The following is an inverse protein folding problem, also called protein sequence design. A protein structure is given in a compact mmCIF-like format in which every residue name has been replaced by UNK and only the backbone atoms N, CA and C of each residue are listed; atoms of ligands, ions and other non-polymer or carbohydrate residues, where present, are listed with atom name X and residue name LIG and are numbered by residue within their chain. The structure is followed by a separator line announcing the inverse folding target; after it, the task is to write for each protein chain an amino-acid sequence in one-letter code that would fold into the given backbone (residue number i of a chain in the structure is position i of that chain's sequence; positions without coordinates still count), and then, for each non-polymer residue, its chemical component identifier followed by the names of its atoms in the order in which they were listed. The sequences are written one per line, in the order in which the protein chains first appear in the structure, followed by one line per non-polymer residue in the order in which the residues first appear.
data_IF_138662918195
#
_entry.id   IF_138662918195
#
_cell.length_a   1.000
_cell.length_b   1.000
_cell.length_c   1.000
_cell.angle_alpha   90.00
_cell.angle_beta   90.00
_cell.angle_gamma   90.00
#
_symmetry.space_group_name_H-M   'P 1'
#
loop_
_entity.id
_entity.type
_entity.pdbx_description
1 polymer ?
#
# COMPACT_ATOMS: atom_id res chain seq x y z
N UNK A 1 -5.10 -20.66 61.50
CA UNK A 1 -4.37 -21.06 60.04
C UNK A 1 -5.00 -22.10 59.34
N UNK A 2 -5.59 -21.62 57.99
CA UNK A 2 -6.60 -22.89 57.18
C UNK A 2 -5.22 -23.02 56.00
N UNK A 3 -4.58 -24.43 55.76
CA UNK A 3 -3.04 -24.82 54.88
C UNK A 3 -4.23 -24.68 53.81
N UNK A 4 -3.27 -24.73 52.72
CA UNK A 4 -3.88 -24.66 51.78
C UNK A 4 -3.58 -26.26 50.60
N UNK A 5 -3.95 -26.62 50.37
CA UNK A 5 -3.72 -28.26 49.70
C UNK A 5 -3.79 -27.84 48.20
N UNK A 6 -1.89 -28.59 48.24
CA UNK A 6 -1.57 -28.07 46.74
C UNK A 6 -2.30 -29.51 45.76
N UNK A 7 -2.53 -28.99 44.32
CA UNK A 7 -2.84 -29.46 43.54
C UNK A 7 -1.59 -30.91 42.88
N UNK A 8 -1.91 -31.56 43.08
CA UNK A 8 -0.47 -32.67 42.71
C UNK A 8 -1.05 -33.76 42.07
N UNK A 9 -0.91 -34.20 41.15
CA UNK A 9 -1.66 -35.66 40.19
C UNK A 9 -0.51 -36.63 40.12
N UNK A 10 -1.17 -38.34 40.54
CA UNK A 10 -0.57 -39.31 41.07
C UNK A 10 0.99 -39.50 40.50
N UNK A 11 1.39 -38.58 39.27
CA UNK A 11 2.82 -39.36 38.70
C UNK A 11 4.14 -37.71 39.01
N UNK A 12 3.12 -37.07 40.34
CA UNK A 12 4.58 -35.58 40.56
C UNK A 12 4.55 -34.92 39.92
N UNK A 13 3.98 -34.53 38.89
CA UNK A 13 4.20 -33.51 38.19
C UNK A 13 2.78 -32.52 38.54
N UNK A 14 3.78 -31.23 38.69
CA UNK A 14 2.73 -30.07 38.79
C UNK A 14 2.43 -29.70 37.10
N UNK A 15 0.74 -29.49 37.66
CA UNK A 15 0.51 -29.11 36.31
C UNK A 15 0.65 -27.82 35.81
N UNK A 16 1.02 -26.84 34.38
CA UNK A 16 1.86 -25.88 34.96
C UNK A 16 -0.05 -24.54 35.29
N UNK A 17 0.56 -24.01 35.55
CA UNK A 17 -0.78 -23.12 36.25
C UNK A 17 -1.49 -22.58 34.65
N UNK A 18 -2.73 -22.58 34.43
CA UNK A 18 -3.52 -22.10 33.57
C UNK A 18 -3.68 -20.32 33.97
N UNK A 19 -2.98 -19.69 34.42
CA UNK A 19 -3.43 -18.49 35.21
C UNK A 19 -2.76 -17.33 33.86
N UNK A 20 -3.48 -16.28 33.44
CA UNK A 20 -3.15 -15.99 31.83
C UNK A 20 -2.96 -16.28 30.69
N UNK A 21 -3.64 -17.66 30.54
CA UNK A 21 -3.83 -17.98 29.49
C UNK A 21 -5.30 -18.15 28.85
N UNK A 22 -6.04 -17.43 29.32
CA UNK A 22 -7.63 -16.98 28.76
C UNK A 22 -7.37 -15.84 27.66
N UNK A 23 -7.88 -16.51 26.42
CA UNK A 23 -8.25 -15.16 25.68
C UNK A 23 -9.08 -13.87 25.67
N UNK A 24 -8.34 -13.19 26.18
CA UNK A 24 -8.97 -11.93 26.43
C UNK A 24 -10.44 -11.66 25.64
N UNK A 25 -11.61 -11.88 26.35
CA UNK A 25 -13.07 -11.51 25.75
C UNK A 25 -13.60 -10.48 24.54
N UNK A 26 -12.27 -9.79 24.46
CA UNK A 26 -12.41 -8.82 23.62
C UNK A 26 -11.87 -9.26 22.09
N UNK A 27 -10.82 -10.07 22.17
CA UNK A 27 -10.57 -10.94 21.04
C UNK A 27 -11.51 -11.44 19.78
N UNK A 28 -11.13 -10.45 19.15
CA UNK A 28 -11.78 -10.86 17.55
C UNK A 28 -11.76 -11.90 17.14
N UNK A 29 -12.91 -12.90 16.93
CA UNK A 29 -12.71 -14.01 15.76
C UNK A 29 -11.80 -13.76 14.41
N UNK A 30 -10.85 -14.81 14.45
CA UNK A 30 -9.85 -14.76 13.11
C UNK A 30 -10.61 -14.60 11.85
N UNK A 31 -12.05 -15.31 12.41
CA UNK A 31 -12.65 -15.53 10.93
C UNK A 31 -13.38 -13.69 10.22
N UNK A 32 -13.56 -13.68 10.91
CA UNK A 32 -14.24 -11.92 10.65
C UNK A 32 -12.84 -10.90 10.72
N UNK A 33 -11.25 -11.02 10.97
CA UNK A 33 -10.47 -10.18 10.82
C UNK A 33 -10.01 -10.95 9.14
N UNK A 34 -10.33 -12.14 9.05
CA UNK A 34 -9.46 -12.41 7.64
C UNK A 34 -10.76 -12.04 6.57
N UNK A 35 -12.08 -11.89 6.85
CA UNK A 35 -13.18 -11.36 5.64
C UNK A 35 -12.76 -10.24 5.19
N UNK A 36 -12.17 -9.08 6.49
CA UNK A 36 -11.41 -7.53 6.18
C UNK A 36 -10.34 -7.66 5.62
N UNK A 37 -9.56 -8.66 5.72
CA UNK A 37 -8.01 -8.85 4.80
C UNK A 37 -8.68 -9.26 3.02
N UNK A 38 -9.36 -10.19 3.06
CA UNK A 38 -9.60 -10.30 1.88
C UNK A 38 -10.02 -9.29 0.99
N UNK A 39 -11.11 -8.72 1.43
CA UNK A 39 -11.73 -7.50 0.99
C UNK A 39 -10.78 -6.59 0.78
N UNK A 40 -10.12 -5.99 1.41
CA UNK A 40 -9.09 -4.89 1.57
C UNK A 40 -7.85 -5.31 0.07
N UNK A 41 -8.02 -6.60 0.27
CA UNK A 41 -7.12 -7.20 -1.17
C UNK A 41 -7.71 -7.56 -2.26
N UNK A 42 -9.04 -7.25 -2.18
CA UNK A 42 -9.48 -7.10 -3.85
C UNK A 42 -9.45 -5.79 -4.14
N UNK A 43 -9.10 -4.59 -3.73
CA UNK A 43 -9.10 -3.59 -3.96
C UNK A 43 -8.08 -3.46 -4.89
N UNK A 44 -8.44 -2.63 -6.52
CA UNK A 44 -6.92 -2.66 -6.95
C UNK A 44 -6.12 -1.68 -6.96
N UNK A 45 -4.64 -1.65 -6.88
CA UNK A 45 -3.81 -1.26 -6.10
C UNK A 45 -2.28 -0.80 -7.46
N UNK A 46 -1.82 0.09 -7.11
CA UNK A 46 -0.97 0.40 -8.05
C UNK A 46 0.34 0.76 -7.48
N UNK A 47 1.41 0.40 -8.24
CA UNK A 47 2.82 0.66 -7.55
C UNK A 47 2.94 2.22 -8.35
N UNK A 48 3.57 3.10 -7.71
CA UNK A 48 4.54 4.34 -8.13
C UNK A 48 5.65 4.34 -8.63
N UNK A 49 5.17 4.52 -9.85
CA UNK A 49 6.43 4.68 -10.90
C UNK A 49 7.93 5.27 -10.75
N UNK A 50 7.83 6.11 -10.44
CA UNK A 50 8.92 6.92 -9.86
C UNK A 50 9.32 6.86 -8.55
N UNK A 51 8.74 6.24 -7.32
CA UNK A 51 9.26 5.28 -6.33
C UNK A 51 9.35 4.28 -6.45
N UNK A 52 9.34 3.47 -7.40
CA UNK A 52 9.66 1.61 -7.02
C UNK A 52 10.84 1.53 -6.21
N UNK A 53 12.45 2.09 -6.99
CA UNK A 53 13.61 1.85 -6.24
C UNK A 53 13.29 2.11 -4.62
N UNK A 54 12.62 3.09 -4.28
CA UNK A 54 12.55 4.02 -2.90
C UNK A 54 11.70 3.25 -1.65
N UNK A 55 10.74 2.51 -2.61
CA UNK A 55 9.22 1.82 -1.52
C UNK A 55 8.88 0.51 -2.09
N UNK A 56 8.63 0.27 -1.58
CA UNK A 56 7.88 -1.37 -2.07
C UNK A 56 5.85 -0.75 -1.48
N UNK A 57 5.69 0.63 -1.39
CA UNK A 57 4.27 0.61 -1.01
C UNK A 57 3.85 1.24 -2.06
N UNK A 58 2.38 0.04 -2.00
CA UNK A 58 1.39 0.20 -3.09
C UNK A 58 0.29 1.69 -2.76
N UNK A 59 -0.54 1.83 -3.60
CA UNK A 59 -1.16 2.74 -3.21
C UNK A 59 -2.93 2.28 -3.84
N UNK A 60 -3.71 2.97 -4.01
CA UNK A 60 -5.08 2.71 -3.78
C UNK A 60 -5.30 4.03 -4.63
N UNK A 61 -6.51 4.19 -5.48
CA UNK A 61 -6.82 5.48 -6.44
C UNK A 61 -6.67 6.54 -5.60
N UNK A 62 -6.94 7.76 -5.97
CA UNK A 62 -7.47 8.91 -5.03
C UNK A 62 -8.85 9.15 -4.87
N UNK A 63 -9.62 8.80 -5.98
CA UNK A 63 -10.96 8.72 -5.14
C UNK A 63 -11.32 7.54 -4.24
N UNK A 64 -10.53 6.34 -3.62
CA UNK A 64 -10.73 6.23 -2.62
C UNK A 64 -9.93 6.52 -1.23
N UNK A 65 -10.55 6.18 -0.15
CA UNK A 65 -10.06 6.48 1.43
C UNK A 65 -10.79 5.02 2.17
N UNK A 66 -10.43 5.06 3.28
CA UNK A 66 -10.65 4.19 4.51
C UNK A 66 -12.83 4.56 4.96
N UNK A 67 -12.79 5.43 4.43
CA UNK A 67 -13.91 5.28 4.84
C UNK A 67 -15.36 4.95 3.54
N UNK A 68 -14.77 5.05 2.24
CA UNK A 68 -15.51 4.28 1.01
C UNK A 68 -14.96 2.62 1.05
N UNK A 69 -14.09 2.79 1.40
CA UNK A 69 -13.75 1.28 1.39
C UNK A 69 -14.59 0.51 2.79
N UNK A 70 -14.80 1.36 3.92
CA UNK A 70 -15.99 0.48 4.48
C UNK A 70 -17.01 0.24 4.21
N UNK A 71 -17.44 1.30 3.23
CA UNK A 71 -19.12 1.45 3.04
C UNK A 71 -19.38 0.00 2.52
N UNK A 72 -18.11 -0.05 1.24
CA UNK A 72 -18.40 -1.10 0.09
C UNK A 72 -17.91 -2.32 1.13
N UNK A 73 -17.19 -2.50 2.28
CA UNK A 73 -17.45 -3.75 2.94
C UNK A 73 -18.85 -3.66 3.81
N UNK A 74 -19.37 -2.62 4.40
CA UNK A 74 -20.81 -3.07 5.11
C UNK A 74 -21.66 -3.81 3.87
N UNK A 75 -21.80 -2.76 2.84
CA UNK A 75 -22.46 -3.47 1.53
C UNK A 75 -22.14 -5.27 1.37
N UNK A 76 -21.20 -5.93 1.28
CA UNK A 76 -20.88 -7.00 1.06
C UNK A 76 -21.24 -7.52 2.12
N UNK A 77 -21.19 -7.41 3.57
CA UNK A 77 -21.43 -7.98 4.57
C UNK A 77 -23.31 -8.25 4.81
N UNK A 78 -23.82 -6.89 4.17
CA UNK A 78 -25.59 -6.62 4.56
C UNK A 78 -25.55 -8.16 3.17
N UNK A 79 -24.96 -8.25 1.70
CA UNK A 79 -25.17 -8.81 0.99
C UNK A 79 -25.41 -10.15 1.48
N UNK A 80 -24.61 -10.57 2.11
CA UNK A 80 -24.25 -12.40 2.71
C UNK A 80 -25.02 -12.21 4.39
N UNK A 81 -25.56 -11.68 4.44
CA UNK A 81 -26.28 -11.61 5.96
C UNK A 81 -25.55 -11.38 7.01
N UNK A 82 -24.15 -10.80 7.17
CA UNK A 82 -23.79 -11.11 8.39
C UNK A 82 -23.58 -9.81 8.96
N UNK A 83 -22.87 -9.78 10.38
CA UNK A 83 -22.77 -8.19 10.75
C UNK A 83 -21.55 -7.89 10.55
N UNK A 84 -21.55 -6.76 9.67
CA UNK A 84 -20.06 -6.15 9.88
C UNK A 84 -19.48 -5.38 10.92
N UNK A 85 -17.71 -5.20 11.14
CA UNK A 85 -17.47 -4.91 12.11
C UNK A 85 -17.47 -3.58 12.36
N UNK A 86 -16.67 -2.96 13.32
CA UNK A 86 -16.96 -1.56 13.45
C UNK A 86 -15.91 -0.71 12.24
N UNK A 87 -15.69 0.15 12.07
CA UNK A 87 -15.02 1.11 11.34
C UNK A 87 -13.70 1.11 11.28
N UNK A 88 -13.58 1.63 13.59
CA UNK A 88 -12.07 1.56 13.92
C UNK A 88 -11.35 0.16 13.40
N UNK A 89 -12.14 -1.31 13.65
CA UNK A 89 -11.18 -2.33 13.71
C UNK A 89 -10.81 -2.59 12.34
N UNK A 90 -12.05 -2.22 11.21
CA UNK A 90 -12.04 -2.14 9.77
C UNK A 90 -9.74 -1.13 9.51
N UNK A 91 -10.24 -0.07 9.79
CA UNK A 91 -8.95 0.79 10.16
C UNK A 91 -7.64 0.31 10.68
N UNK A 92 -8.24 -0.19 11.56
CA UNK A 92 -6.96 -1.06 12.23
C UNK A 92 -6.19 -2.11 11.73
N UNK A 93 -7.07 -2.87 10.89
CA UNK A 93 -6.52 -4.21 10.35
C UNK A 93 -6.27 -3.61 8.84
N UNK A 94 -6.48 -2.55 8.49
CA UNK A 94 -5.82 -1.27 6.98
C UNK A 94 -4.74 -1.06 7.40
N UNK A 95 -4.29 -0.49 8.26
CA UNK A 95 -3.15 0.19 8.99
C UNK A 95 -1.91 -0.92 9.20
N UNK A 96 -2.43 -2.01 10.02
CA UNK A 96 -1.36 -2.96 10.64
C UNK A 96 -1.00 -4.08 9.84
N UNK A 97 -2.07 -4.63 8.52
CA UNK A 97 -1.87 -5.59 7.89
C UNK A 97 -1.22 -5.34 6.57
N UNK A 98 -1.46 -3.91 5.62
CA UNK A 98 -1.39 -3.73 4.76
C UNK A 98 -0.33 -2.43 4.67
N UNK A 99 0.86 -2.40 3.43
CA UNK A 99 1.48 -1.25 3.38
C UNK A 99 0.97 -0.47 1.88
N UNK A 100 -0.45 -0.54 2.36
CA UNK A 100 -0.94 0.97 1.32
C UNK A 100 -1.19 2.12 2.15
N UNK A 101 -0.83 2.81 0.79
CA UNK A 101 -1.77 4.05 0.89
C UNK A 101 -2.36 4.86 0.18
N UNK A 102 -3.16 5.91 0.05
CA UNK A 102 -4.30 6.33 -0.94
C UNK A 102 -3.33 7.29 -1.59
N UNK A 103 -3.28 7.37 -3.35
CA UNK A 103 -3.01 8.30 -4.26
C UNK A 103 -3.44 9.54 -4.28
N UNK A 104 -2.08 10.45 -4.13
CA UNK A 104 -2.37 11.79 -4.21
C UNK A 104 -3.19 12.33 -5.87
N UNK A 105 -4.33 13.45 -5.61
CA UNK A 105 -4.68 13.52 -6.75
C UNK A 105 -3.66 13.84 -7.68
N UNK A 106 -2.92 13.37 -9.00
CA UNK A 106 -2.00 13.39 -10.03
C UNK A 106 -1.72 14.66 -10.53
N UNK A 107 -0.41 15.16 -9.79
CA UNK A 107 0.30 16.12 -9.97
C UNK A 107 2.05 14.93 -9.98
N UNK A 108 2.13 15.05 -11.32
CA UNK A 108 3.24 14.65 -11.47
C UNK A 108 3.20 13.27 -12.27
N UNK A 109 2.35 12.65 -13.21
CA UNK A 109 2.26 11.58 -14.12
C UNK A 109 3.31 11.67 -15.24
N UNK A 110 3.99 11.33 -16.08
CA UNK A 110 4.39 10.77 -17.03
C UNK A 110 3.63 10.78 -18.44
N UNK A 111 3.22 11.66 -19.48
CA UNK A 111 2.48 11.67 -20.32
C UNK A 111 2.76 10.71 -21.60
N UNK A 112 4.25 10.28 -21.51
CA UNK A 112 4.61 9.11 -22.26
C UNK A 112 4.10 7.85 -21.64
N UNK A 113 4.24 7.56 -20.67
CA UNK A 113 3.98 6.47 -19.83
C UNK A 113 2.30 5.94 -19.48
N UNK A 114 1.91 7.26 -19.67
CA UNK A 114 0.25 7.33 -19.34
C UNK A 114 -0.39 6.61 -20.93
N UNK A 115 -0.16 7.20 -22.17
CA UNK A 115 -0.21 7.04 -23.56
C UNK A 115 0.12 5.54 -23.95
N UNK A 116 1.69 5.44 -23.27
CA UNK A 116 1.68 3.72 -23.90
C UNK A 116 0.99 2.94 -23.11
N UNK A 117 0.64 3.22 -21.42
CA UNK A 117 0.03 2.33 -20.49
C UNK A 117 -1.28 2.11 -20.80
N UNK A 118 -2.04 3.04 -21.47
CA UNK A 118 -3.22 2.84 -22.53
C UNK A 118 -3.45 2.34 -23.79
N UNK A 119 -2.95 1.97 -24.44
CA UNK A 119 -2.33 1.85 -26.09
C UNK A 119 -1.99 0.72 -25.74
N UNK A 120 -1.51 -0.11 -24.37
CA UNK A 120 -0.90 -1.80 -24.12
C UNK A 120 -2.20 -2.19 -23.39
N UNK A 121 -3.13 -1.64 -23.15
CA UNK A 121 -4.28 -2.36 -22.49
C UNK A 121 -5.24 -2.79 -23.67
N UNK A 122 -5.02 -1.67 -25.00
CA UNK A 122 -6.30 -1.79 -26.01
C UNK A 122 -5.82 -2.75 -26.81
N UNK A 123 -4.85 -3.05 -27.35
CA UNK A 123 -4.48 -3.53 -28.61
C UNK A 123 -3.72 -5.08 -28.37
N UNK A 124 -3.24 -5.89 -29.56
CA UNK A 124 -2.62 -7.04 -29.82
C UNK A 124 -0.73 -6.52 -30.24
N UNK A 125 -0.48 -5.27 -30.58
CA UNK A 125 0.88 -5.23 -30.35
C UNK A 125 1.66 -5.01 -29.64
N UNK A 126 1.45 -5.54 -28.32
CA UNK A 126 2.14 -5.58 -27.23
C UNK A 126 3.30 -5.72 -26.86
N UNK A 127 4.09 -5.75 -28.01
CA UNK A 127 5.63 -5.90 -28.08
C UNK A 127 6.77 -4.85 -28.24
N UNK A 128 6.19 -4.36 -29.39
CA UNK A 128 6.59 -2.99 -29.63
C UNK A 128 6.33 -2.25 -28.40
N UNK A 129 5.17 -1.67 -28.23
CA UNK A 129 4.55 -0.63 -27.08
C UNK A 129 5.67 -1.31 -25.69
N UNK A 130 5.66 -2.30 -25.26
CA UNK A 130 6.52 -2.65 -24.12
C UNK A 130 7.76 -2.47 -24.23
N UNK A 131 8.75 -2.77 -25.60
CA UNK A 131 9.52 -2.23 -25.74
C UNK A 131 10.24 -0.64 -25.58
N UNK A 132 8.61 -0.08 -26.36
CA UNK A 132 8.95 1.90 -26.27
C UNK A 132 9.35 1.91 -24.61
N UNK A 133 7.97 1.09 -24.05
CA UNK A 133 7.84 1.86 -22.77
C UNK A 133 9.64 1.39 -21.61
N UNK A 134 9.96 0.19 -22.25
CA UNK A 134 11.18 0.06 -21.45
C UNK A 134 12.40 0.39 -22.21
N UNK A 135 12.34 1.19 -22.97
CA UNK A 135 13.02 1.94 -23.78
C UNK A 135 13.11 3.54 -22.59
N UNK A 136 11.99 4.10 -22.79
CA UNK A 136 11.67 5.26 -22.10
C UNK A 136 12.12 5.11 -20.67
N UNK A 137 11.92 4.19 -19.91
CA UNK A 137 12.27 3.86 -18.59
C UNK A 137 13.75 3.79 -18.64
N UNK A 138 14.54 3.20 -19.41
CA UNK A 138 16.09 3.32 -18.99
C UNK A 138 16.44 4.21 -19.35
N UNK A 139 16.19 5.16 -20.28
CA UNK A 139 16.10 6.66 -20.66
C UNK A 139 16.32 7.07 -19.43
N UNK A 140 15.08 7.66 -18.55
CA UNK A 140 14.81 8.01 -17.52
C UNK A 140 15.82 7.66 -16.55
N UNK A 141 15.99 6.59 -16.23
CA UNK A 141 16.74 6.11 -14.91
C UNK A 141 18.30 6.23 -15.64
N UNK A 142 18.92 6.27 -16.62
CA UNK A 142 20.54 7.13 -17.06
C UNK A 142 20.29 8.44 -17.20
N UNK A 143 19.29 9.66 -17.31
CA UNK A 143 19.83 10.56 -16.82
C UNK A 143 19.92 11.06 -15.32
N UNK A 144 18.72 10.14 -14.42
CA UNK A 144 18.98 9.95 -13.12
C UNK A 144 20.05 9.90 -12.67
N UNK A 145 21.43 8.78 -12.95
CA UNK A 145 22.05 8.71 -13.10
C UNK A 145 23.75 9.45 -13.29
N UNK A 146 23.42 10.25 -14.77
CA UNK A 146 24.11 11.23 -15.29
C UNK A 146 24.15 12.31 -13.92
N UNK A 147 22.87 12.76 -13.50
CA UNK A 147 22.33 13.60 -13.00
C UNK A 147 22.97 13.58 -11.55
N UNK A 148 23.06 12.04 -10.99
CA UNK A 148 23.49 11.99 -9.56
C UNK A 148 25.12 12.28 -9.76
N UNK A 149 26.40 11.52 -11.15
CA UNK A 149 27.35 11.61 -11.59
C UNK A 149 28.09 13.15 -11.05
N UNK A 150 26.98 13.89 -12.31
CA UNK A 150 27.22 15.51 -12.02
C UNK A 150 27.44 16.17 -10.59
N UNK A 151 26.51 15.63 -10.18
CA UNK A 151 26.43 16.28 -8.38
C UNK A 151 27.65 15.84 -7.76
N UNK A 152 28.09 14.65 -8.15
CA UNK A 152 29.40 14.31 -6.74
C UNK A 152 30.74 15.01 -7.63
N UNK A 153 30.66 14.64 -9.17
CA UNK A 153 31.96 15.85 -9.36
C UNK A 153 32.05 17.11 -8.87
N UNK A 154 30.68 17.88 -9.17
CA UNK A 154 30.54 19.18 -8.81
C UNK A 154 30.70 19.23 -7.26
N UNK A 155 30.93 18.38 -6.29
CA UNK A 155 31.50 18.32 -4.80
C UNK A 155 32.59 18.27 -4.78
N UNK A 156 33.62 17.41 -5.67
CA UNK A 156 34.97 16.66 -5.60
C UNK A 156 35.43 18.17 -6.28
N UNK A 157 35.09 18.46 -7.10
CA UNK A 157 35.60 19.77 -8.42
C UNK A 157 35.48 20.71 -7.49
N UNK A 158 36.40 22.14 -7.06
CA UNK A 158 36.07 23.26 -7.12
C UNK A 158 35.68 23.98 -8.15
N UNK A 159 36.33 23.94 -9.55
CA UNK A 159 36.19 24.34 -10.65
C UNK A 159 34.83 24.18 -11.82
N UNK A 160 34.36 23.12 -11.21
CA UNK A 160 33.23 22.48 -11.76
C UNK A 160 31.60 22.78 -11.26
N UNK A 161 30.31 23.37 -11.83
CA UNK A 161 29.41 23.61 -11.28
C UNK A 161 28.23 22.98 -11.93
N UNK A 162 27.52 22.46 -11.09
CA UNK A 162 26.25 21.73 -11.99
C UNK A 162 24.81 22.65 -11.44
N UNK A 163 24.70 23.09 -12.71
CA UNK A 163 22.63 23.65 -12.25
C UNK A 163 21.90 22.97 -13.28
N UNK A 164 21.02 22.46 -12.11
CA UNK A 164 19.70 21.67 -12.65
C UNK A 164 18.41 22.34 -11.85
N UNK A 165 17.74 22.68 -13.21
CA UNK A 165 16.58 23.87 -12.87
C UNK A 165 15.14 22.54 -13.51
N UNK A 166 14.14 22.31 -12.19
CA UNK A 166 12.78 21.75 -12.55
C UNK A 166 11.81 22.87 -13.26
N UNK A 167 12.04 22.49 -14.45
CA UNK A 167 10.85 23.19 -15.09
C UNK A 167 9.53 22.72 -15.40
N UNK A 168 9.05 21.75 -14.08
CA UNK A 168 7.53 21.36 -14.38
C UNK A 168 6.92 22.07 -13.23
N UNK A 169 6.67 23.27 -13.47
CA UNK A 169 4.95 23.44 -12.38
C UNK A 169 3.91 22.96 -13.90
N UNK A 170 3.30 21.90 -13.31
CA UNK A 170 2.08 21.32 -13.82
C UNK A 170 0.52 22.15 -12.62
N UNK A 171 0.24 23.10 -13.33
CA UNK A 171 -0.84 23.61 -13.24
C UNK A 171 -2.02 22.37 -12.73
N UNK A 172 -2.37 22.09 -11.10
CA UNK A 172 -3.40 21.23 -11.34
C UNK A 172 -4.74 21.95 -12.36
N UNK A 173 -4.57 20.97 -13.15
CA UNK A 173 -5.66 20.69 -13.83
C UNK A 173 -7.17 20.30 -12.89
N UNK A 174 -8.20 20.98 -13.04
CA UNK A 174 -9.28 21.25 -12.76
C UNK A 174 -10.01 19.82 -12.45
N UNK A 175 -10.46 19.57 -11.47
CA UNK A 175 -11.07 17.80 -11.21
C UNK A 175 -12.25 18.08 -11.93
N UNK A 176 -12.34 17.42 -12.67
CA UNK A 176 -14.15 17.25 -13.24
C UNK A 176 -14.72 16.11 -12.05
N UNK A 177 -15.68 16.68 -11.49
CA UNK A 177 -16.54 16.19 -10.23
C UNK A 177 -17.89 16.19 -11.09
N UNK A 178 -18.56 15.01 -11.17
CA UNK A 178 -20.11 14.81 -11.48
C UNK A 178 -20.30 14.97 -10.49
N UNK A 179 -21.77 15.73 -10.35
CA UNK A 179 -22.33 16.38 -9.34
C UNK A 179 -23.40 15.71 -9.22
#
# INVERSE_FOLDING_TARGET
MRVALKKGSESGLITAGLRGKHTPANKLPSERLERIRNLISNFPVYESHYSRERSKRRYLGNHQNISTMYLVYVDECQQENIKPEKKWVYSKVFNEHFNLSFHLSDNDTCDVCDKLHCEIKNEEKLIDLKVQKENHLKDASLRYDLKREDKLEARANQDFRVIMSDFQKCLPMPDLKHS
#
